data_IF_735391299163
#
_entry.id   IF_735391299163
#
_cell.length_a   1.000
_cell.length_b   1.000
_cell.length_c   1.000
_cell.angle_alpha   90.00
_cell.angle_beta   90.00
_cell.angle_gamma   90.00
#
_symmetry.space_group_name_H-M   'P 1'
#
loop_
_entity.id
_entity.type
_entity.pdbx_description
1 polymer ?
#
# COMPACT_ATOMS: atom_id res chain seq x y z
N UNK A 1 -6.09 -21.46 -31.62
CA UNK A 1 -7.02 -21.84 -31.46
C UNK A 1 -7.86 -21.61 -30.16
N UNK A 2 -9.21 -20.88 -29.80
CA UNK A 2 -9.62 -20.73 -28.79
C UNK A 2 -10.33 -21.22 -27.83
N UNK A 3 -10.21 -21.76 -26.80
CA UNK A 3 -10.66 -22.17 -25.52
C UNK A 3 -12.57 -21.58 -25.87
N UNK A 4 -13.18 -22.78 -26.59
CA UNK A 4 -15.02 -22.86 -26.87
C UNK A 4 -15.75 -22.60 -25.84
N UNK A 5 -15.37 -23.09 -24.73
CA UNK A 5 -15.72 -23.26 -22.95
C UNK A 5 -15.56 -21.99 -22.36
N UNK A 6 -16.62 -21.34 -21.14
CA UNK A 6 -16.23 -20.39 -20.04
C UNK A 6 -14.84 -21.65 -19.38
N UNK A 7 -13.77 -20.13 -18.83
CA UNK A 7 -12.83 -20.69 -17.99
C UNK A 7 -13.05 -20.76 -16.84
N UNK A 8 -14.26 -20.65 -16.16
CA UNK A 8 -14.65 -20.26 -14.90
C UNK A 8 -14.76 -21.81 -14.31
N UNK A 9 -14.36 -22.79 -13.30
CA UNK A 9 -14.41 -23.74 -12.84
C UNK A 9 -16.10 -24.09 -12.34
N UNK A 10 -16.49 -25.24 -12.68
CA UNK A 10 -18.03 -25.11 -12.77
C UNK A 10 -19.20 -24.81 -13.80
N UNK A 11 -18.58 -23.69 -14.63
CA UNK A 11 -19.43 -22.92 -15.56
C UNK A 11 -19.42 -23.78 -16.89
N UNK A 12 -20.66 -24.57 -17.29
CA UNK A 12 -21.14 -25.36 -18.32
C UNK A 12 -21.27 -24.79 -19.94
N UNK A 13 -20.97 -23.41 -19.70
CA UNK A 13 -21.37 -22.83 -20.47
C UNK A 13 -20.69 -22.61 -21.72
N UNK A 14 -20.96 -23.07 -22.69
CA UNK A 14 -19.74 -23.34 -24.28
C UNK A 14 -20.73 -22.47 -25.89
N UNK A 15 -19.62 -22.47 -26.40
CA UNK A 15 -20.19 -21.80 -27.89
C UNK A 15 -21.59 -22.49 -28.36
N UNK A 16 -21.25 -23.43 -28.51
CA UNK A 16 -22.39 -24.47 -28.71
C UNK A 16 -23.37 -24.33 -27.70
N UNK A 17 -23.56 -23.93 -26.41
CA UNK A 17 -24.65 -24.79 -25.55
C UNK A 17 -25.13 -22.88 -24.76
N UNK A 18 -24.92 -21.97 -25.62
CA UNK A 18 -25.08 -20.75 -24.22
C UNK A 18 -26.30 -20.23 -24.72
N UNK A 19 -27.00 -19.98 -23.80
CA UNK A 19 -28.58 -19.39 -23.88
C UNK A 19 -28.37 -18.43 -24.15
N UNK A 20 -29.42 -17.75 -25.47
CA UNK A 20 -29.72 -16.84 -26.00
C UNK A 20 -29.68 -15.21 -25.23
N UNK A 21 -28.98 -14.53 -25.74
CA UNK A 21 -28.58 -13.16 -25.01
C UNK A 21 -26.73 -13.92 -24.28
N UNK A 22 -26.40 -14.83 -24.36
CA UNK A 22 -25.25 -14.85 -23.96
C UNK A 22 -23.95 -14.64 -24.87
N UNK A 23 -22.77 -14.39 -24.21
CA UNK A 23 -21.58 -13.95 -25.08
C UNK A 23 -20.47 -14.31 -24.14
N UNK A 24 -19.28 -14.61 -24.82
CA UNK A 24 -18.06 -15.35 -24.51
C UNK A 24 -17.00 -14.48 -24.68
N UNK A 25 -16.57 -13.64 -23.38
CA UNK A 25 -15.79 -12.35 -23.35
C UNK A 25 -13.80 -12.68 -23.38
N UNK A 26 -13.43 -11.90 -24.58
CA UNK A 26 -11.80 -11.79 -24.12
C UNK A 26 -11.72 -11.37 -22.54
N UNK A 27 -10.45 -12.29 -22.41
CA UNK A 27 -9.63 -11.59 -21.31
C UNK A 27 -9.36 -9.87 -21.31
N UNK A 28 -8.91 -8.92 -20.27
CA UNK A 28 -8.54 -7.74 -20.75
C UNK A 28 -6.86 -8.04 -21.04
N UNK A 29 -6.79 -6.76 -21.98
CA UNK A 29 -6.03 -6.65 -23.01
C UNK A 29 -4.16 -5.84 -21.77
N UNK A 30 -5.21 -4.48 -21.01
CA UNK A 30 -4.29 -4.43 -19.82
C UNK A 30 -3.56 -4.68 -18.92
N UNK A 31 -2.24 -4.43 -18.46
CA UNK A 31 -1.71 -5.20 -16.79
C UNK A 31 -2.56 -4.71 -15.99
N UNK A 32 -2.71 -3.89 -16.05
CA UNK A 32 -4.05 -3.42 -14.31
C UNK A 32 -5.17 -4.20 -14.29
N UNK A 33 -5.94 -4.21 -15.76
CA UNK A 33 -7.23 -4.81 -15.54
C UNK A 33 -6.82 -6.58 -15.29
N UNK A 34 -6.06 -7.06 -15.98
CA UNK A 34 -5.26 -8.27 -15.62
C UNK A 34 -5.23 -8.45 -14.46
N UNK A 35 -4.85 -7.55 -13.55
CA UNK A 35 -4.34 -8.28 -12.29
C UNK A 35 -5.54 -8.27 -11.57
N UNK A 36 -6.57 -7.20 -11.81
CA UNK A 36 -8.02 -7.36 -10.86
C UNK A 36 -9.24 -8.46 -11.47
N UNK A 37 -8.51 -9.14 -12.94
CA UNK A 37 -9.49 -10.01 -13.06
C UNK A 37 -8.67 -11.34 -12.28
N UNK A 38 -7.10 -11.66 -12.16
CA UNK A 38 -6.72 -12.56 -11.59
C UNK A 38 -7.21 -12.82 -10.02
N UNK A 39 -7.22 -11.42 -9.49
CA UNK A 39 -7.75 -11.41 -7.66
C UNK A 39 -9.09 -12.09 -7.85
N UNK A 40 -9.92 -11.45 -8.57
CA UNK A 40 -11.64 -11.80 -9.16
C UNK A 40 -11.53 -14.16 -9.45
N UNK A 41 -10.51 -14.29 -10.30
CA UNK A 41 -10.63 -15.45 -10.45
C UNK A 41 -10.05 -16.73 -9.65
N UNK A 42 -9.01 -15.94 -8.74
CA UNK A 42 -8.01 -16.84 -8.27
C UNK A 42 -8.01 -18.33 -7.85
N UNK A 43 -9.47 -18.93 -7.33
CA UNK A 43 -9.80 -19.52 -6.87
C UNK A 43 -11.24 -20.24 -7.34
N UNK A 44 -11.32 -19.75 -8.61
CA UNK A 44 -12.44 -20.09 -9.81
C UNK A 44 -11.89 -20.22 -11.16
N UNK A 45 -10.88 -20.31 -11.25
CA UNK A 45 -10.13 -20.79 -12.64
C UNK A 45 -8.91 -21.35 -12.16
N UNK A 46 -8.49 -22.31 -12.48
CA UNK A 46 -7.36 -23.31 -12.46
C UNK A 46 -6.01 -23.11 -13.39
N UNK A 47 -6.52 -22.66 -14.75
CA UNK A 47 -5.85 -22.32 -15.37
C UNK A 47 -5.93 -20.77 -16.14
N UNK A 48 -6.07 -19.89 -16.32
CA UNK A 48 -6.51 -18.93 -17.21
C UNK A 48 -5.52 -18.55 -18.00
N UNK A 49 -5.47 -18.94 -19.43
CA UNK A 49 -4.83 -18.12 -20.74
C UNK A 49 -5.00 -16.39 -20.88
N UNK A 50 -4.84 -15.84 -20.64
CA UNK A 50 -5.27 -14.39 -21.09
C UNK A 50 -5.57 -13.97 -22.53
N UNK A 51 -4.82 -15.06 -23.72
CA UNK A 51 -4.94 -15.12 -25.00
C UNK A 51 -6.34 -15.70 -25.21
N UNK A 52 -6.55 -17.20 -25.09
CA UNK A 52 -7.08 -17.63 -25.38
C UNK A 52 -8.40 -18.33 -24.54
N UNK A 53 -8.39 -18.08 -23.26
CA UNK A 53 -9.93 -18.19 -21.83
C UNK A 53 -10.39 -17.15 -22.56
N UNK A 54 -12.04 -17.62 -22.29
CA UNK A 54 -12.88 -16.39 -22.30
C UNK A 54 -13.94 -17.03 -20.98
N UNK A 55 -14.77 -15.79 -20.76
CA UNK A 55 -15.78 -15.63 -19.73
C UNK A 55 -17.14 -15.57 -20.08
N UNK A 56 -17.99 -16.12 -19.65
CA UNK A 56 -19.38 -15.73 -19.93
C UNK A 56 -20.32 -14.71 -19.52
N UNK A 57 -20.92 -14.09 -20.14
CA UNK A 57 -21.65 -12.50 -19.69
C UNK A 57 -22.49 -13.13 -18.12
N UNK A 58 -22.97 -14.30 -18.05
CA UNK A 58 -23.35 -14.76 -16.55
C UNK A 58 -22.34 -14.47 -15.40
N UNK A 59 -21.38 -13.91 -15.92
CA UNK A 59 -19.94 -13.63 -14.59
C UNK A 59 -19.98 -12.16 -14.12
N UNK A 60 -20.68 -11.30 -14.97
CA UNK A 60 -20.63 -9.58 -15.22
C UNK A 60 -21.73 -9.57 -14.24
N UNK A 61 -21.86 -8.54 -14.02
CA UNK A 61 -22.84 -7.70 -13.71
C UNK A 61 -23.50 -7.04 -14.64
N UNK A 62 -24.63 -6.36 -14.98
CA UNK A 62 -25.60 -5.71 -16.36
C UNK A 62 -24.90 -4.33 -15.64
N UNK A 63 -24.19 -3.91 -15.11
CA UNK A 63 -24.37 -2.25 -15.48
C UNK A 63 -22.72 -2.21 -16.31
N UNK A 64 -22.14 -3.26 -16.03
CA UNK A 64 -20.93 -3.42 -17.47
C UNK A 64 -20.87 -3.92 -18.36
N UNK A 65 -22.76 -3.72 -18.72
CA UNK A 65 -23.24 -3.58 -20.26
C UNK A 65 -23.37 -2.80 -20.83
N UNK A 66 -22.88 -2.54 -22.32
CA UNK A 66 -23.28 -1.20 -22.59
C UNK A 66 -24.82 -1.90 -23.95
N UNK A 67 -25.22 -0.32 -24.31
CA UNK A 67 -26.68 -0.50 -24.65
C UNK A 67 -26.45 -1.38 -25.81
N UNK A 68 -25.47 -2.16 -26.31
CA UNK A 68 -25.03 -2.99 -27.65
C UNK A 68 -24.78 -4.17 -26.69
N UNK A 69 -24.75 -4.45 -25.70
CA UNK A 69 -24.10 -5.82 -24.69
C UNK A 69 -22.82 -6.14 -24.98
N UNK A 70 -22.06 -5.34 -25.16
CA UNK A 70 -20.39 -5.32 -25.39
C UNK A 70 -20.45 -4.42 -23.91
N UNK A 71 -19.14 -5.51 -23.27
CA UNK A 71 -18.30 -5.84 -21.88
C UNK A 71 -17.90 -4.12 -21.94
N UNK A 72 -17.92 -3.47 -20.88
CA UNK A 72 -16.72 -2.14 -20.58
C UNK A 72 -15.62 -2.69 -20.88
N UNK A 73 -14.86 -1.62 -21.07
CA UNK A 73 -13.28 -1.99 -21.09
C UNK A 73 -12.78 -2.36 -19.02
N UNK A 74 -13.82 -1.50 -18.11
CA UNK A 74 -13.39 -1.85 -16.94
C UNK A 74 -14.70 -2.53 -16.25
N UNK A 75 -15.18 -3.58 -16.58
CA UNK A 75 -16.03 -4.96 -16.28
C UNK A 75 -15.24 -6.27 -16.10
N UNK A 76 -15.24 -6.37 -14.57
CA UNK A 76 -14.53 -7.46 -13.76
C UNK A 76 -16.12 -8.35 -13.37
N UNK A 77 -15.49 -9.63 -13.52
CA UNK A 77 -16.21 -10.80 -13.29
C UNK A 77 -16.51 -11.03 -11.52
N UNK A 78 -17.87 -10.81 -11.62
CA UNK A 78 -18.30 -10.58 -9.87
C UNK A 78 -19.34 -11.77 -9.58
N UNK A 79 -19.85 -12.19 -10.35
CA UNK A 79 -21.55 -13.36 -10.71
C UNK A 79 -20.60 -14.75 -10.92
N UNK A 80 -21.02 -15.31 -9.78
CA UNK A 80 -20.46 -16.65 -9.63
C UNK A 80 -21.42 -18.09 -9.17
N UNK A 81 -22.31 -18.36 -10.27
CA UNK A 81 -23.18 -19.71 -9.59
C UNK A 81 -22.58 -20.46 -8.00
N UNK A 82 -22.57 -20.36 -7.27
CA UNK A 82 -22.80 -20.52 -6.02
C UNK A 82 -22.50 -22.00 -5.76
N UNK A 83 -20.57 -22.39 -5.02
CA UNK A 83 -20.91 -23.11 -4.19
C UNK A 83 -20.94 -22.65 -2.69
N UNK A 84 -22.07 -22.35 -2.07
CA UNK A 84 -22.89 -22.20 -0.82
C UNK A 84 -22.41 -21.05 -0.36
N UNK A 85 -24.21 -20.38 -0.31
CA UNK A 85 -23.79 -18.37 0.67
C UNK A 85 -22.84 -18.43 1.95
N UNK A 86 -21.95 -17.54 1.45
CA UNK A 86 -21.90 -16.80 2.63
C UNK A 86 -20.57 -16.28 2.30
N UNK A 87 -20.34 -15.14 0.86
CA UNK A 87 -19.32 -14.04 0.97
C UNK A 87 -20.07 -12.35 0.73
N UNK A 88 -20.27 -12.05 1.73
CA UNK A 88 -20.84 -10.07 1.68
C UNK A 88 -18.82 -9.95 2.36
N UNK A 89 -17.95 -9.32 1.33
CA UNK A 89 -16.91 -8.75 1.31
C UNK A 89 -16.11 -10.06 2.23
N UNK A 90 -15.35 -10.59 1.25
CA UNK A 90 -14.48 -11.55 1.67
C UNK A 90 -13.05 -10.85 2.15
N UNK A 91 -12.75 -9.78 3.11
CA UNK A 91 -11.29 -10.13 3.92
C UNK A 91 -11.05 -12.13 4.58
N UNK A 92 -9.99 -11.98 4.05
CA UNK A 92 -9.69 -13.24 4.43
C UNK A 92 -10.18 -14.08 5.66
N UNK A 93 -10.76 -15.58 5.25
CA UNK A 93 -11.46 -16.12 6.48
C UNK A 93 -10.46 -16.84 7.51
N UNK A 94 -11.00 -16.00 8.73
CA UNK A 94 -9.93 -16.16 9.93
C UNK A 94 -10.19 -17.32 10.55
N UNK A 95 -9.28 -18.51 10.20
CA UNK A 95 -9.42 -19.59 10.94
C UNK A 95 -9.20 -19.25 12.28
N UNK A 96 -10.01 -20.56 12.54
CA UNK A 96 -10.42 -20.63 14.70
C UNK A 96 -9.15 -19.77 15.15
N UNK A 97 -7.90 -20.02 14.75
CA UNK A 97 -6.54 -19.51 15.01
C UNK A 97 -6.63 -17.80 15.15
N UNK A 98 -6.88 -17.36 14.02
CA UNK A 98 -6.95 -16.37 13.25
C UNK A 98 -7.99 -15.26 14.49
N UNK A 99 -9.23 -15.64 14.81
CA UNK A 99 -10.08 -15.46 15.01
C UNK A 99 -9.54 -14.98 17.10
N UNK A 100 -9.04 -16.26 17.37
CA UNK A 100 -8.16 -16.11 18.94
C UNK A 100 -7.12 -15.11 18.68
N UNK A 101 -6.52 -15.10 17.70
CA UNK A 101 -5.33 -13.88 17.90
C UNK A 101 -5.95 -12.69 17.89
N UNK A 102 -6.78 -12.27 17.06
CA UNK A 102 -7.86 -10.83 16.80
C UNK A 102 -8.44 -10.26 18.32
N UNK A 103 -8.59 -11.68 19.39
CA UNK A 103 -8.68 -11.13 20.68
C UNK A 103 -7.90 -10.69 21.40
N UNK A 104 -6.74 -10.86 21.10
CA UNK A 104 -5.62 -10.73 22.16
C UNK A 104 -5.08 -9.76 21.81
N UNK A 105 -4.84 -8.39 22.63
CA UNK A 105 -4.40 -7.32 22.33
C UNK A 105 -2.80 -7.26 21.93
N UNK A 106 -1.70 -6.59 21.66
CA UNK A 106 -0.67 -6.76 21.41
C UNK A 106 0.50 -7.04 22.68
N UNK A 107 -0.03 -5.98 23.77
CA UNK A 107 0.79 -6.70 24.77
C UNK A 107 0.65 -7.93 25.31
N UNK A 108 -0.20 -8.66 25.33
CA UNK A 108 -0.83 -10.01 25.57
C UNK A 108 -0.18 -10.37 24.28
N UNK A 109 -0.54 -10.59 23.47
CA UNK A 109 0.62 -11.81 22.53
C UNK A 109 1.84 -11.61 22.47
N UNK A 110 2.26 -10.23 23.11
CA UNK A 110 3.98 -10.31 23.21
C UNK A 110 4.51 -11.05 24.36
N UNK A 111 3.65 -10.70 25.28
CA UNK A 111 4.08 -11.67 26.58
C UNK A 111 3.77 -12.47 26.54
N UNK A 112 2.78 -13.26 25.90
CA UNK A 112 2.40 -14.56 25.52
C UNK A 112 3.49 -15.75 24.79
N UNK A 113 4.06 -14.52 23.66
CA UNK A 113 5.61 -15.36 22.67
C UNK A 113 6.80 -15.22 23.62
N UNK A 114 7.17 -14.43 24.71
CA UNK A 114 7.62 -14.53 25.41
C UNK A 114 8.04 -15.57 26.26
N UNK A 115 6.87 -15.51 26.95
CA UNK A 115 6.73 -16.84 28.33
C UNK A 115 7.03 -18.25 27.47
N UNK A 116 6.34 -18.34 26.44
CA UNK A 116 7.03 -19.58 25.60
C UNK A 116 7.93 -19.49 24.99
N UNK A 117 8.81 -18.62 24.43
CA UNK A 117 9.92 -18.25 23.72
C UNK A 117 10.90 -18.97 25.51
N UNK A 118 10.46 -18.11 26.26
CA UNK A 118 11.67 -18.67 27.66
C UNK A 118 11.55 -20.08 28.02
N UNK A 119 10.45 -20.72 28.09
CA UNK A 119 10.41 -22.49 28.24
C UNK A 119 10.66 -23.29 27.21
N UNK A 120 10.95 -22.54 25.12
CA UNK A 120 11.63 -23.59 24.34
C UNK A 120 13.15 -23.16 24.65
N UNK A 121 13.72 -24.87 25.21
CA UNK A 121 14.91 -24.73 25.08
C UNK A 121 16.11 -25.41 23.49
N UNK A 122 17.41 -24.91 23.91
CA UNK A 122 17.93 -24.88 22.39
C UNK A 122 18.42 -26.85 22.30
N UNK A 123 18.39 -27.19 21.20
CA UNK A 123 18.64 -28.59 21.25
C UNK A 123 19.84 -29.05 20.88
N UNK A 124 20.37 -29.65 22.15
CA UNK A 124 21.48 -30.43 22.44
C UNK A 124 22.56 -30.43 21.24
N UNK A 125 22.10 -30.53 19.94
CA UNK A 125 23.42 -30.62 19.03
C UNK A 125 22.78 -29.61 17.90
N UNK A 126 22.48 -28.30 18.13
CA UNK A 126 22.07 -27.25 17.27
C UNK A 126 23.09 -27.53 15.99
N UNK A 127 24.39 -26.65 16.52
CA UNK A 127 25.48 -26.22 15.98
C UNK A 127 25.96 -27.58 15.12
N UNK A 128 26.08 -28.41 15.43
CA UNK A 128 26.43 -29.99 14.53
C UNK A 128 25.33 -30.07 13.53
N UNK A 129 24.23 -29.68 13.62
CA UNK A 129 23.58 -29.72 12.93
C UNK A 129 23.23 -28.30 11.36
N UNK A 130 23.75 -27.37 11.85
CA UNK A 130 23.57 -26.06 10.97
C UNK A 130 24.69 -26.18 10.17
N UNK A 131 24.44 -26.00 8.99
CA UNK A 131 25.57 -25.45 7.97
C UNK A 131 26.02 -23.91 8.50
N UNK A 132 27.58 -23.74 7.50
CA UNK A 132 27.51 -22.60 7.29
C UNK A 132 27.01 -21.29 6.59
N UNK A 133 25.86 -22.08 5.55
CA UNK A 133 25.04 -21.20 4.78
C UNK A 133 24.02 -21.60 5.45
N UNK A 134 23.66 -21.50 6.79
CA UNK A 134 22.30 -21.35 7.67
C UNK A 134 21.63 -22.03 7.13
N UNK A 135 21.67 -23.70 7.24
CA UNK A 135 20.75 -24.88 6.50
C UNK A 135 20.63 -25.69 7.74
N UNK A 136 19.71 -26.76 8.20
CA UNK A 136 19.44 -28.06 8.18
C UNK A 136 20.17 -28.75 7.25
N UNK A 137 21.41 -29.41 7.94
CA UNK A 137 21.52 -31.11 6.92
C UNK A 137 20.15 -31.87 7.23
N UNK A 138 20.46 -32.11 6.27
CA UNK A 138 18.97 -33.66 5.45
C UNK A 138 18.62 -34.63 6.82
N UNK A 139 19.09 -34.78 7.99
CA UNK A 139 19.31 -35.90 8.55
C UNK A 139 18.94 -34.92 10.23
N UNK A 140 18.73 -33.92 9.84
CA UNK A 140 18.50 -32.75 11.16
C UNK A 140 16.62 -33.29 11.85
N UNK A 141 16.42 -33.42 12.99
CA UNK A 141 15.31 -33.22 13.46
C UNK A 141 14.50 -32.02 13.05
N UNK A 142 12.66 -32.44 13.28
CA UNK A 142 12.31 -31.37 13.02
C UNK A 142 12.16 -30.04 13.77
N UNK A 143 12.40 -30.72 14.97
CA UNK A 143 13.06 -29.35 15.94
C UNK A 143 13.97 -28.46 15.96
N UNK A 144 15.04 -29.06 15.42
CA UNK A 144 16.29 -28.63 15.08
C UNK A 144 15.95 -27.51 13.62
N UNK A 145 15.18 -28.02 13.07
CA UNK A 145 14.76 -26.96 11.87
C UNK A 145 13.53 -25.88 11.98
N UNK A 146 12.97 -26.45 13.17
CA UNK A 146 12.00 -25.14 13.56
C UNK A 146 12.83 -24.02 14.51
N UNK A 147 13.79 -24.45 15.11
CA UNK A 147 14.60 -23.70 16.06
C UNK A 147 15.76 -22.77 15.19
N UNK A 148 15.90 -23.45 14.20
CA UNK A 148 16.50 -22.53 13.08
C UNK A 148 15.25 -21.14 12.52
N UNK A 149 14.44 -21.64 12.42
CA UNK A 149 13.46 -20.79 11.86
C UNK A 149 13.24 -19.37 12.88
N UNK A 150 13.12 -20.22 14.20
CA UNK A 150 13.01 -19.07 15.15
C UNK A 150 13.87 -18.77 15.41
N UNK A 151 15.42 -18.32 15.49
CA UNK A 151 16.22 -17.86 15.22
C UNK A 151 16.63 -16.81 13.90
N UNK A 152 16.16 -17.29 12.70
CA UNK A 152 16.32 -16.46 11.58
C UNK A 152 15.19 -15.27 11.93
N UNK A 153 14.04 -15.59 12.54
CA UNK A 153 12.87 -15.11 12.61
C UNK A 153 13.51 -13.81 13.32
N UNK A 154 13.82 -14.04 14.89
CA UNK A 154 14.43 -13.46 15.80
C UNK A 154 15.49 -12.37 15.37
N UNK A 155 16.44 -12.82 14.33
CA UNK A 155 17.27 -11.65 13.50
C UNK A 155 16.68 -10.96 12.33
N UNK A 156 15.85 -11.43 11.76
CA UNK A 156 15.16 -10.33 11.06
C UNK A 156 13.96 -9.51 11.92
N UNK A 157 13.68 -9.68 12.74
CA UNK A 157 13.12 -8.78 13.56
C UNK A 157 14.04 -7.69 14.42
N UNK A 158 14.81 -8.18 14.88
CA UNK A 158 15.98 -7.30 15.49
C UNK A 158 16.39 -6.36 14.26
N UNK A 159 16.63 -6.72 13.11
CA UNK A 159 17.10 -6.01 11.92
C UNK A 159 16.04 -5.18 11.61
N UNK A 160 14.55 -5.15 11.81
CA UNK A 160 13.63 -4.25 11.50
C UNK A 160 13.71 -3.35 12.73
N UNK A 161 13.29 -3.76 13.75
CA UNK A 161 13.59 -2.42 14.90
C UNK A 161 14.67 -1.59 14.99
N UNK A 162 15.81 -2.07 14.65
CA UNK A 162 16.87 -1.09 14.21
C UNK A 162 16.61 -0.12 13.12
N UNK A 163 15.82 -1.03 11.93
CA UNK A 163 15.72 0.13 11.00
C UNK A 163 14.48 1.20 11.03
N UNK A 164 13.79 0.64 12.13
CA UNK A 164 12.46 1.55 12.55
C UNK A 164 13.02 2.83 13.19
N UNK A 165 14.01 2.10 14.01
CA UNK A 165 15.11 3.08 14.80
C UNK A 165 15.66 4.32 14.12
N UNK A 166 16.15 4.00 12.98
CA UNK A 166 16.77 4.84 12.55
C UNK A 166 15.82 5.87 11.60
N UNK A 167 14.83 5.12 10.80
CA UNK A 167 13.46 5.98 9.84
C UNK A 167 13.23 6.82 11.11
N UNK A 168 12.73 6.11 12.41
CA UNK A 168 12.12 7.22 13.49
C UNK A 168 12.83 8.56 13.61
N UNK A 169 14.28 8.64 13.99
CA UNK A 169 15.71 9.84 14.01
C UNK A 169 15.79 10.47 12.84
N UNK A 170 15.49 9.64 11.61
CA UNK A 170 15.33 10.67 10.35
C UNK A 170 14.06 11.49 9.99
N UNK A 171 12.88 10.97 10.80
CA UNK A 171 11.70 12.02 10.50
C UNK A 171 11.49 12.73 11.86
N UNK A 172 12.57 12.86 13.00
CA UNK A 172 12.85 13.78 14.31
C UNK A 172 13.71 14.91 13.75
N UNK A 173 14.55 14.46 12.75
CA UNK A 173 15.66 15.52 12.35
C UNK A 173 14.75 16.23 10.86
N UNK A 174 13.78 16.01 9.96
CA UNK A 174 13.09 16.60 9.50
C UNK A 174 12.16 17.47 9.93
N UNK A 175 11.26 16.89 10.94
CA UNK A 175 10.75 17.55 11.41
C UNK A 175 11.22 18.99 12.42
N UNK A 176 12.37 18.56 12.99
CA UNK A 176 13.33 19.68 13.43
C UNK A 176 13.65 21.10 11.96
N UNK A 177 14.18 20.37 11.36
CA UNK A 177 14.23 21.22 9.87
C UNK A 177 13.29 21.68 9.68
N UNK A 178 12.24 21.47 9.42
CA UNK A 178 10.68 21.81 9.02
C UNK A 178 10.43 23.41 10.26
N UNK A 179 11.00 22.84 11.17
CA UNK A 179 10.63 24.12 12.24
C UNK A 179 11.72 25.27 11.90
N UNK A 180 12.41 24.61 12.02
CA UNK A 180 13.60 25.76 11.89
C UNK A 180 13.83 26.54 10.29
N UNK A 181 13.10 26.09 9.70
CA UNK A 181 12.65 26.82 8.33
C UNK A 181 11.34 27.69 8.55
N UNK A 182 10.46 27.44 9.64
CA UNK A 182 9.07 27.88 9.33
C UNK A 182 9.72 29.13 10.22
N UNK A 183 10.94 29.30 11.69
CA UNK A 183 11.10 30.16 12.42
C UNK A 183 11.31 31.46 11.30
N UNK A 184 12.76 30.72 10.81
CA UNK A 184 13.14 31.60 9.37
C UNK A 184 12.39 32.57 8.94
N UNK A 185 11.53 31.56 8.35
CA UNK A 185 10.51 32.42 7.53
C UNK A 185 9.65 33.66 8.42
N UNK A 186 9.56 33.53 9.63
CA UNK A 186 8.71 34.66 10.49
C UNK A 186 9.58 35.59 10.47
N UNK A 187 10.99 35.49 11.19
CA UNK A 187 12.00 36.48 11.65
C UNK A 187 11.91 37.53 9.94
N UNK A 188 11.87 36.45 8.84
CA UNK A 188 12.14 37.03 7.66
C UNK A 188 11.39 38.04 7.25
N UNK A 189 10.09 37.68 7.36
CA UNK A 189 8.52 38.63 7.03
C UNK A 189 8.71 39.63 8.01
N UNK A 190 9.09 39.48 9.45
CA UNK A 190 9.33 40.87 10.44
C UNK A 190 10.18 41.53 10.15
N UNK A 191 11.18 40.81 9.65
CA UNK A 191 12.10 42.24 8.41
C UNK A 191 11.62 43.10 7.40
N UNK A 192 11.15 42.44 7.08
CA UNK A 192 10.50 42.72 6.04
C UNK A 192 9.60 44.06 6.34
N UNK A 193 8.85 43.55 7.54
CA UNK A 193 7.85 44.64 7.67
C UNK A 193 8.71 45.75 8.43
N UNK A 194 9.82 45.48 9.31
CA UNK A 194 10.70 46.69 9.42
C UNK A 194 10.92 47.57 8.38
N UNK A 195 11.76 47.16 7.34
CA UNK A 195 12.19 47.64 6.43
C UNK A 195 11.55 48.48 5.68
N UNK A 196 9.87 48.03 5.43
CA UNK A 196 8.67 48.87 4.74
C UNK A 196 8.53 50.21 5.33
N UNK A 197 8.60 49.78 6.87
CA UNK A 197 8.72 50.86 7.77
C UNK A 197 9.71 52.25 7.29
N UNK A 198 10.79 51.27 7.48
CA UNK A 198 11.95 52.31 7.38
C UNK A 198 12.01 53.02 5.86
N UNK A 199 11.69 52.81 4.87
CA UNK A 199 10.95 53.14 3.75
C UNK A 199 10.17 53.91 3.68
N UNK A 200 8.78 53.74 4.18
CA UNK A 200 7.92 54.85 4.50
C UNK A 200 8.50 56.22 5.52
N UNK A 201 9.05 55.62 6.24
CA UNK A 201 9.79 57.28 6.74
C UNK A 201 10.84 58.10 6.14
N UNK A 202 11.61 57.21 5.35
CA UNK A 202 12.84 58.20 4.59
C UNK A 202 11.92 58.91 3.02
N UNK A 203 10.76 58.04 3.06
CA UNK A 203 10.02 58.57 1.74
C UNK A 203 9.29 59.50 2.48
N UNK A 204 8.72 60.14 3.52
CA UNK A 204 8.30 61.36 4.10
C UNK A 204 9.07 61.97 4.57
N UNK A 205 10.66 61.74 5.02
CA UNK A 205 11.36 63.01 4.99
C UNK A 205 11.81 63.59 3.84
N UNK A 206 11.90 62.68 2.65
CA UNK A 206 12.45 63.08 1.26
C UNK A 206 11.53 64.19 0.52
N UNK A 207 9.86 64.11 0.64
CA UNK A 207 9.33 65.12 0.42
C UNK A 207 9.27 66.13 1.33
N UNK A 208 9.46 66.25 2.51
CA UNK A 208 9.74 67.56 3.36
C UNK A 208 10.90 68.13 2.76
N UNK A 209 12.23 67.10 1.99
CA UNK A 209 13.16 68.44 1.96
C UNK A 209 13.20 68.64 0.72
N UNK A 210 12.22 68.04 -0.27
CA UNK A 210 11.63 68.52 -1.63
C UNK A 210 10.96 70.03 -1.70
N UNK A 211 10.13 69.83 -0.12
CA UNK A 211 9.28 70.99 -0.30
C UNK A 211 9.57 72.42 0.15
N UNK A 212 11.12 72.28 1.14
CA UNK A 212 12.01 72.59 1.51
C UNK A 212 12.66 73.58 0.42
N UNK A 213 13.05 72.67 -0.17
CA UNK A 213 14.54 73.16 -1.30
C UNK A 213 13.28 73.94 -2.15
N UNK A 214 12.30 73.71 -2.54
CA UNK A 214 11.20 74.71 -3.35
C UNK A 214 11.01 75.78 -2.93
N UNK A 215 10.60 75.99 -1.41
CA UNK A 215 10.55 76.74 -0.60
C UNK A 215 11.75 77.83 -0.80
N UNK A 216 12.96 77.22 -0.66
CA UNK A 216 14.27 77.78 -1.02
C UNK A 216 14.59 79.00 -1.76
N UNK A 217 14.38 78.01 -3.49
CA UNK A 217 14.09 78.39 -4.56
C UNK A 217 13.38 79.54 -5.03
N UNK A 218 12.30 79.55 -4.27
CA UNK A 218 11.36 80.59 -4.59
C UNK A 218 11.70 81.65 -4.19
N UNK A 219 12.34 82.05 -2.50
CA UNK A 219 12.93 82.66 -1.64
C UNK A 219 13.85 83.37 -2.83
N UNK A 220 14.73 82.79 -3.36
CA UNK A 220 16.37 83.36 -3.77
C UNK A 220 15.86 84.30 -4.89
N UNK A 221 14.80 83.32 -5.95
CA UNK A 221 14.24 84.16 -6.65
C UNK A 221 13.69 85.47 -7.20
N UNK A 222 13.63 86.30 -5.99
CA UNK A 222 12.76 87.44 -5.66
C UNK A 222 13.65 88.35 -5.07
#
# INVERSE_FOLDING_TARGET
>A
MSHTHCAIQGCKISIFNKPIGVYLHSCPVTHEMRNKWLHALRHKCAVLDWTKSRICSKHFENKYFDAQRKLKENAIPTMFPNATKSQKYDYPCKDKVDIGLNKLTQAELVNDIKNNLLRLKEPSNFDKMVSDDLKCRSDAPVEVQQWLLIKKQNHLNTRLVELLGQNKRHVEILQKNMEDSRTSKKTLSQNIDTYKYIVKCLQEKLVNLEEQIEILTAVESR
#
